data_IF_819161219940
#
_entry.id   IF_819161219940
#
_cell.length_a   1.000
_cell.length_b   1.000
_cell.length_c   1.000
_cell.angle_alpha   90.00
_cell.angle_beta   90.00
_cell.angle_gamma   90.00
#
_symmetry.space_group_name_H-M   'P 1'
#
loop_
_entity.id
_entity.type
_entity.pdbx_description
1 polymer ?
#
# COMPACT_ATOMS: atom_id res chain seq x y z
N UNK A 1 21.85 -13.91 -5.64
CA UNK A 1 22.83 -12.82 -5.05
C UNK A 1 23.40 -14.11 -3.56
N UNK A 2 25.01 -13.80 -3.58
CA UNK A 2 25.20 -15.13 -2.51
C UNK A 2 25.02 -14.33 -1.34
N UNK A 3 24.69 -14.88 -0.09
CA UNK A 3 24.61 -14.50 0.96
C UNK A 3 25.83 -14.19 2.06
N UNK A 4 26.75 -14.36 1.24
CA UNK A 4 28.35 -14.67 1.97
C UNK A 4 28.43 -13.43 1.62
N UNK A 5 28.17 -11.94 0.84
CA UNK A 5 28.39 -11.07 0.52
C UNK A 5 27.90 -10.23 1.59
N UNK A 6 26.70 -10.32 2.40
CA UNK A 6 26.30 -9.78 4.11
C UNK A 6 27.33 -9.28 4.57
N UNK A 7 27.22 -8.54 5.08
CA UNK A 7 28.32 -7.61 6.34
C UNK A 7 27.10 -7.84 7.54
N UNK A 8 27.77 -8.65 8.65
CA UNK A 8 26.96 -8.29 9.68
C UNK A 8 27.83 -7.20 10.70
N UNK A 9 27.09 -7.39 11.70
CA UNK A 9 28.03 -6.79 12.89
C UNK A 9 28.87 -7.49 13.83
N UNK A 10 29.64 -6.85 14.68
CA UNK A 10 30.05 -7.85 15.44
C UNK A 10 30.09 -8.71 16.70
N UNK A 11 28.91 -8.61 16.57
CA UNK A 11 27.44 -9.40 17.36
C UNK A 11 27.06 -10.74 16.28
N UNK A 12 27.29 -10.41 14.71
CA UNK A 12 26.79 -11.37 13.80
C UNK A 12 25.23 -10.99 13.58
N UNK A 13 24.96 -9.45 13.95
CA UNK A 13 23.27 -9.30 13.39
C UNK A 13 23.47 -7.95 12.41
N UNK A 14 22.89 -8.02 11.47
CA UNK A 14 22.06 -7.27 10.43
C UNK A 14 20.90 -6.57 10.63
N UNK A 15 20.93 -5.17 10.92
CA UNK A 15 19.53 -4.58 10.69
C UNK A 15 18.67 -4.71 9.82
N UNK A 16 17.04 -5.27 9.90
CA UNK A 16 16.18 -5.21 9.18
C UNK A 16 15.11 -4.14 9.37
N UNK A 17 15.02 -3.40 8.44
CA UNK A 17 13.68 -2.68 8.00
C UNK A 17 12.62 -3.73 7.45
N UNK A 18 11.38 -3.57 8.25
CA UNK A 18 10.54 -4.12 7.60
C UNK A 18 9.60 -3.27 6.93
N UNK A 19 8.76 -3.19 5.88
CA UNK A 19 8.26 -2.61 5.09
C UNK A 19 6.52 -3.21 4.88
N UNK A 20 5.37 -2.64 4.96
CA UNK A 20 4.60 -3.12 4.42
C UNK A 20 4.98 -3.04 2.60
N UNK A 21 4.38 -3.75 2.43
CA UNK A 21 4.44 -3.99 0.65
C UNK A 21 3.63 -3.00 0.36
N UNK A 22 1.76 -2.93 0.42
CA UNK A 22 0.66 -2.18 0.45
C UNK A 22 0.85 -0.75 0.18
N UNK A 23 1.17 -0.58 1.32
CA UNK A 23 1.34 0.67 1.95
C UNK A 23 2.62 1.50 1.72
N UNK A 24 3.64 1.02 1.65
CA UNK A 24 4.97 1.10 1.61
C UNK A 24 5.36 1.92 3.03
N UNK A 25 4.80 1.79 4.38
CA UNK A 25 4.92 2.06 5.63
C UNK A 25 5.95 1.41 6.64
N UNK A 26 6.93 1.97 7.14
CA UNK A 26 8.12 1.27 7.53
C UNK A 26 7.00 0.40 9.14
N UNK A 27 7.48 -0.20 9.06
CA UNK A 27 6.25 -1.64 10.24
C UNK A 27 7.03 -1.58 11.82
N UNK A 28 8.60 -2.09 11.51
CA UNK A 28 9.52 -2.04 12.78
C UNK A 28 10.82 -2.10 11.95
N UNK A 29 11.75 -1.68 12.77
CA UNK A 29 13.06 -2.19 12.92
C UNK A 29 13.51 -3.31 13.86
N UNK A 30 13.78 -4.55 13.03
CA UNK A 30 14.26 -5.95 13.66
C UNK A 30 15.67 -6.15 13.37
N UNK A 31 16.39 -6.84 14.10
CA UNK A 31 17.61 -7.66 13.92
C UNK A 31 17.41 -8.83 13.23
N UNK A 32 18.55 -9.62 12.46
CA UNK A 32 18.08 -10.96 12.05
C UNK A 32 20.17 -11.32 12.18
N UNK A 33 20.23 -12.94 12.41
CA UNK A 33 21.79 -12.91 12.04
C UNK A 33 21.66 -14.54 11.02
N UNK A 34 22.67 -14.75 10.74
CA UNK A 34 22.24 -15.55 9.60
C UNK A 34 20.91 -16.71 9.77
N UNK A 35 21.45 -17.51 10.69
CA UNK A 35 20.42 -18.39 11.19
C UNK A 35 18.63 -18.08 10.43
N UNK A 36 18.36 -16.56 11.23
CA UNK A 36 16.56 -16.21 11.23
C UNK A 36 16.43 -15.58 10.22
N UNK A 37 17.71 -15.05 9.51
CA UNK A 37 17.62 -14.79 7.70
C UNK A 37 17.24 -16.56 6.77
N UNK A 38 18.17 -17.15 7.15
CA UNK A 38 17.79 -18.84 6.40
C UNK A 38 16.18 -19.03 6.77
N UNK A 39 16.03 -18.99 8.37
CA UNK A 39 14.79 -19.36 8.29
C UNK A 39 13.41 -18.42 7.59
N UNK A 40 13.75 -16.93 7.71
CA UNK A 40 12.74 -16.41 7.03
C UNK A 40 12.73 -16.07 5.77
N UNK A 41 13.88 -17.15 5.05
CA UNK A 41 13.33 -17.67 3.58
C UNK A 41 13.22 -18.64 3.25
N UNK A 42 13.34 -19.75 4.24
CA UNK A 42 12.80 -21.01 4.29
C UNK A 42 11.06 -21.12 3.77
N UNK A 43 10.80 -20.05 4.85
CA UNK A 43 9.59 -20.65 5.56
C UNK A 43 8.44 -19.27 4.69
N UNK A 44 9.20 -18.26 4.31
CA UNK A 44 8.77 -16.84 3.82
C UNK A 44 7.82 -16.23 4.74
N UNK A 45 8.38 -16.48 5.84
CA UNK A 45 7.68 -15.48 7.28
C UNK A 45 8.78 -14.68 7.63
N UNK A 46 8.81 -13.72 8.56
CA UNK A 46 9.72 -12.88 9.17
C UNK A 46 10.05 -13.68 10.34
N UNK A 47 11.88 -14.18 10.51
CA UNK A 47 11.91 -14.71 11.72
C UNK A 47 13.40 -13.37 12.33
N UNK A 48 13.13 -13.02 13.71
CA UNK A 48 14.03 -11.92 13.58
C UNK A 48 15.53 -12.75 14.91
N UNK A 49 16.53 -12.23 15.32
CA UNK A 49 17.12 -12.40 16.27
C UNK A 49 16.69 -11.35 17.43
N UNK A 50 16.06 -11.58 18.33
CA UNK A 50 16.19 -11.12 19.77
C UNK A 50 17.21 -11.00 20.48
N UNK A 51 17.75 -9.34 20.44
CA UNK A 51 18.69 -8.86 21.32
C UNK A 51 18.54 -8.95 22.45
N UNK A 52 17.20 -8.75 23.69
CA UNK A 52 17.31 -8.92 24.88
C UNK A 52 17.00 -10.09 25.17
N UNK A 53 16.36 -11.14 24.60
CA UNK A 53 15.96 -12.85 25.08
C UNK A 53 17.03 -13.49 24.36
N UNK A 54 18.08 -12.91 23.14
CA UNK A 54 19.20 -13.66 22.92
C UNK A 54 18.37 -14.90 22.35
N UNK A 55 17.47 -14.42 21.35
CA UNK A 55 16.95 -16.46 20.85
C UNK A 55 16.29 -15.58 19.44
N UNK A 56 15.99 -16.59 18.50
CA UNK A 56 15.18 -16.49 17.66
C UNK A 56 13.69 -16.12 18.11
N UNK A 57 13.05 -15.46 17.18
CA UNK A 57 11.46 -14.79 17.31
C UNK A 57 10.73 -14.79 15.91
N UNK A 58 9.90 -15.37 15.76
CA UNK A 58 9.16 -15.88 14.27
C UNK A 58 8.44 -14.56 14.76
N UNK A 59 8.16 -13.52 14.23
CA UNK A 59 6.90 -12.49 14.14
C UNK A 59 5.74 -13.16 13.78
N UNK A 60 4.68 -13.23 14.61
CA UNK A 60 3.70 -14.08 14.79
C UNK A 60 2.94 -14.92 15.63
N UNK A 61 4.15 -15.63 15.87
CA UNK A 61 4.26 -16.97 16.72
C UNK A 61 2.91 -16.54 17.47
N UNK A 62 2.62 -15.86 18.26
CA UNK A 62 2.43 -15.56 19.33
C UNK A 62 0.84 -14.73 19.37
N UNK A 63 0.88 -13.74 18.62
CA UNK A 63 -0.55 -13.08 18.44
C UNK A 63 -1.08 -13.35 17.37
N UNK A 64 -0.42 -14.22 16.13
CA UNK A 64 -1.29 -14.97 14.88
C UNK A 64 -1.11 -14.09 13.48
N UNK A 65 -0.72 -12.41 13.99
CA UNK A 65 -0.05 -11.18 13.08
C UNK A 65 1.26 -11.85 12.13
N UNK A 66 1.18 -12.61 11.58
CA UNK A 66 2.04 -13.24 10.34
C UNK A 66 2.65 -12.06 9.48
N UNK A 67 3.97 -12.10 9.40
CA UNK A 67 4.38 -11.48 8.32
C UNK A 67 5.12 -12.12 6.92
N UNK A 68 4.23 -12.44 6.05
CA UNK A 68 4.51 -12.75 4.83
C UNK A 68 5.53 -12.34 3.72
N UNK A 69 6.87 -12.53 4.03
CA UNK A 69 7.92 -11.84 2.78
C UNK A 69 7.64 -11.70 1.68
N UNK A 70 7.70 -10.54 0.69
CA UNK A 70 7.60 -10.31 -0.35
C UNK A 70 8.74 -10.62 -1.26
N UNK A 71 10.07 -9.71 -0.31
CA UNK A 71 11.28 -9.28 -0.69
C UNK A 71 11.78 -9.14 0.13
N UNK A 72 13.18 -9.91 -0.03
CA UNK A 72 14.41 -8.82 0.96
C UNK A 72 15.67 -8.50 -0.36
N UNK A 73 15.59 -7.50 0.29
CA UNK A 73 16.85 -6.42 -0.46
C UNK A 73 17.95 -5.88 0.49
N UNK A 74 19.29 -6.26 -0.51
CA UNK A 74 20.00 -5.71 0.67
C UNK A 74 20.74 -4.12 0.17
N UNK A 75 21.30 -3.56 0.92
CA UNK A 75 21.32 -1.99 0.60
C UNK A 75 22.53 -1.91 0.24
N UNK A 76 23.02 -0.82 -0.29
CA UNK A 76 24.31 -0.37 -1.30
C UNK A 76 25.88 -1.05 -0.90
N UNK A 77 25.81 -1.30 0.48
CA UNK A 77 27.51 -1.63 1.30
C UNK A 77 26.93 -3.01 1.59
N UNK A 78 25.64 -3.44 1.22
CA UNK A 78 25.37 -4.89 2.44
C UNK A 78 25.33 -5.30 4.03
N UNK A 79 25.20 -3.85 4.23
CA UNK A 79 25.00 -3.87 5.78
C UNK A 79 23.64 -3.59 6.77
N UNK A 80 22.71 -3.17 5.66
CA UNK A 80 21.61 -3.27 6.35
C UNK A 80 20.30 -4.15 5.24
N UNK A 81 19.03 -4.56 5.98
CA UNK A 81 17.86 -5.24 4.74
C UNK A 81 16.84 -4.59 4.98
N UNK A 82 16.00 -4.30 3.64
CA UNK A 82 14.87 -4.56 3.58
C UNK A 82 14.15 -5.27 3.32
N UNK A 83 13.12 -5.54 3.81
CA UNK A 83 12.15 -6.36 4.37
C UNK A 83 10.44 -6.41 4.16
N UNK A 84 9.93 -6.49 2.61
CA UNK A 84 8.82 -6.11 2.32
C UNK A 84 8.22 -7.41 2.85
N UNK A 85 6.71 -6.99 3.28
CA UNK A 85 5.89 -8.15 3.46
C UNK A 85 4.31 -7.68 3.82
N UNK A 86 3.71 -8.77 3.57
CA UNK A 86 2.40 -8.75 3.52
C UNK A 86 1.82 -9.12 4.91
N UNK A 87 1.05 -8.39 5.71
CA UNK A 87 0.72 -8.59 7.43
C UNK A 87 -0.34 -9.10 7.55
N UNK A 88 -0.72 -9.74 8.34
CA UNK A 88 -1.96 -10.84 8.79
C UNK A 88 -3.05 -9.72 10.05
N UNK A 89 -2.10 -9.01 9.99
CA UNK A 89 -2.82 -7.65 11.16
C UNK A 89 -1.41 -6.59 11.87
N UNK A 90 -1.88 -6.06 12.82
CA UNK A 90 -0.93 -5.07 13.23
C UNK A 90 0.35 -5.66 13.19
N UNK A 91 1.45 -4.84 13.11
CA UNK A 91 2.50 -5.27 13.35
C UNK A 91 3.40 -5.18 14.14
N UNK A 92 2.60 -4.21 15.45
CA UNK A 92 3.09 -3.70 16.70
C UNK A 92 2.51 -4.61 17.60
N UNK A 93 3.13 -5.14 18.74
CA UNK A 93 2.84 -5.31 20.29
C UNK A 93 1.74 -4.74 20.67
N UNK A 94 1.36 -3.35 20.61
CA UNK A 94 0.71 -2.70 21.11
C UNK A 94 -0.71 -2.32 20.38
N UNK A 95 -0.70 -3.44 19.03
CA UNK A 95 -2.09 -3.29 18.38
C UNK A 95 -1.99 -2.24 17.51
N UNK A 96 -1.31 -1.26 17.45
CA UNK A 96 -0.57 -0.25 16.56
C UNK A 96 -0.09 -1.18 15.32
N UNK A 97 -0.21 -0.08 14.19
CA UNK A 97 -0.34 -0.77 12.69
C UNK A 97 1.43 -0.75 12.76
N UNK A 98 2.24 -0.13 12.94
CA UNK A 98 3.62 0.33 13.03
C UNK A 98 4.33 0.55 14.68
N UNK A 99 5.21 0.00 14.71
CA UNK A 99 6.20 0.59 15.70
C UNK A 99 7.00 2.52 15.59
N UNK A 100 6.62 2.34 14.66
CA UNK A 100 7.06 3.71 14.81
C UNK A 100 5.61 5.00 15.08
N UNK A 101 5.49 4.98 16.00
CA UNK A 101 3.84 5.78 16.68
C UNK A 101 4.20 6.82 17.69
N UNK A 102 5.23 7.18 17.84
CA UNK A 102 5.70 7.90 18.82
C UNK A 102 6.33 9.18 18.42
N UNK A 103 5.86 10.32 17.59
CA UNK A 103 6.32 11.02 17.31
C UNK A 103 7.67 11.84 18.36
N UNK A 104 8.50 12.45 17.45
CA UNK A 104 9.73 13.20 18.67
C UNK A 104 9.26 14.66 18.36
N UNK A 105 9.58 14.63 16.69
CA UNK A 105 9.36 16.24 16.68
C UNK A 105 8.32 16.21 15.29
N UNK A 106 7.70 16.98 15.09
CA UNK A 106 6.15 17.36 14.28
C UNK A 106 5.48 16.59 14.69
N UNK A 107 4.46 16.78 13.62
CA UNK A 107 2.89 16.23 13.68
C UNK A 107 3.04 15.04 12.88
N UNK A 108 2.25 13.38 13.39
CA UNK A 108 2.23 12.51 12.66
C UNK A 108 0.81 12.97 11.37
N UNK A 109 1.87 13.32 10.15
CA UNK A 109 0.89 13.96 8.89
C UNK A 109 0.35 12.52 8.75
N UNK A 110 -1.21 12.50 8.95
CA UNK A 110 -1.77 11.22 8.21
C UNK A 110 -1.89 11.60 7.13
N UNK A 111 -0.93 11.57 5.78
CA UNK A 111 -0.84 11.91 4.79
C UNK A 111 -1.78 10.78 4.12
N UNK A 112 -3.06 11.66 3.88
CA UNK A 112 -4.49 11.01 2.96
C UNK A 112 -3.52 10.22 2.01
N UNK A 113 -4.06 8.77 2.07
CA UNK A 113 -3.88 8.36 0.66
C UNK A 113 -5.01 7.21 -0.29
N UNK A 114 -4.85 7.07 -1.42
CA UNK A 114 -6.21 6.71 -2.12
C UNK A 114 -6.40 5.76 -1.76
N UNK A 115 -5.77 4.67 -1.19
CA UNK A 115 -5.72 3.09 -0.75
C UNK A 115 -6.59 3.59 0.44
N UNK A 116 -6.17 4.33 1.43
CA UNK A 116 -7.03 4.32 2.60
C UNK A 116 -8.34 4.67 2.44
N UNK A 117 -9.04 5.94 1.64
CA UNK A 117 -10.17 5.95 0.80
C UNK A 117 -10.80 5.07 0.29
N UNK A 118 -10.16 3.84 -0.60
CA UNK A 118 -10.69 3.15 -1.19
C UNK A 118 -10.82 1.83 0.02
N UNK A 119 -10.60 1.85 1.10
CA UNK A 119 -10.65 0.55 2.11
C UNK A 119 -12.48 1.74 2.94
N UNK A 120 -12.21 2.89 2.93
CA UNK A 120 -13.11 3.57 3.50
C UNK A 120 -14.44 3.11 2.57
N UNK A 121 -14.54 3.61 1.31
CA UNK A 121 -15.74 2.91 0.65
C UNK A 121 -16.27 1.52 0.63
N UNK A 122 -15.02 0.03 0.81
CA UNK A 122 -15.11 -0.79 0.97
C UNK A 122 -16.02 -1.12 2.05
N UNK A 123 -15.69 -0.21 3.32
CA UNK A 123 -16.74 -0.80 4.65
C UNK A 123 -17.98 0.14 4.33
N UNK A 124 -18.09 1.51 3.57
CA UNK A 124 -19.14 1.88 3.58
C UNK A 124 -19.97 1.33 2.72
N UNK A 125 -19.17 0.32 1.56
CA UNK A 125 -20.50 -0.39 1.02
C UNK A 125 -20.85 -2.09 1.64
N UNK A 126 -20.17 -2.51 2.94
CA UNK A 126 -20.63 -3.05 4.03
C UNK A 126 -21.73 -2.94 4.46
N UNK A 127 -21.26 -1.72 5.41
CA UNK A 127 -22.00 -1.32 6.28
C UNK A 127 -23.13 -0.42 5.89
N UNK A 128 -23.45 0.57 4.75
CA UNK A 128 -24.37 1.39 4.42
C UNK A 128 -24.74 2.47 5.70
N UNK A 129 -24.03 2.92 6.20
CA UNK A 129 -24.09 4.16 7.22
C UNK A 129 -25.25 5.02 6.81
N UNK A 130 -26.04 5.47 7.67
CA UNK A 130 -27.44 6.36 7.27
C UNK A 130 -26.97 7.60 6.84
N UNK A 131 -27.52 8.81 5.86
CA UNK A 131 -26.82 9.55 6.00
C UNK A 131 -25.84 9.75 5.20
N UNK A 132 -25.58 8.95 4.78
CA UNK A 132 -23.78 9.01 4.09
C UNK A 132 -24.15 9.26 2.58
N UNK A 133 -23.13 9.77 1.98
CA UNK A 133 -23.68 10.17 0.45
C UNK A 133 -23.10 8.72 -0.14
N UNK A 134 -22.01 8.40 -0.16
CA UNK A 134 -21.79 7.04 -0.45
C UNK A 134 -22.40 5.87 -0.01
N UNK A 135 -23.22 5.74 0.58
CA UNK A 135 -24.38 4.56 0.88
C UNK A 135 -25.90 5.17 0.04
N UNK A 136 -25.71 6.35 -0.13
CA UNK A 136 -27.17 6.72 -1.15
C UNK A 136 -26.55 5.98 -2.75
N UNK A 137 -25.53 6.63 -2.95
CA UNK A 137 -24.83 5.82 -4.25
C UNK A 137 -24.70 4.42 -4.42
N UNK A 138 -24.09 3.57 -3.45
CA UNK A 138 -24.39 2.15 -3.39
C UNK A 138 -26.25 1.47 -3.74
N UNK A 139 -26.83 2.51 -3.07
CA UNK A 139 -27.79 1.81 -2.88
C UNK A 139 -28.87 2.30 -4.33
N UNK A 140 -28.25 3.33 -4.78
CA UNK A 140 -28.86 3.77 -6.64
C UNK A 140 -28.68 2.82 -7.24
N UNK A 141 -27.32 2.37 -7.35
CA UNK A 141 -26.82 1.69 -8.11
C UNK A 141 -25.54 1.66 -9.50
N UNK A 142 -25.14 1.48 -10.09
CA UNK A 142 -24.40 1.44 -10.76
C UNK A 142 -24.59 2.32 -11.71
N UNK A 143 -26.13 2.51 -12.07
CA UNK A 143 -26.52 3.58 -13.44
C UNK A 143 -26.49 5.25 -12.75
N UNK A 144 -26.22 4.80 -11.77
CA UNK A 144 -26.07 6.57 -10.95
C UNK A 144 -25.19 6.85 -10.69
N UNK A 145 -23.59 6.18 -10.21
CA UNK A 145 -22.46 5.95 -9.93
C UNK A 145 -21.67 6.60 -11.41
N UNK A 146 -22.18 5.46 -12.40
CA UNK A 146 -22.16 6.02 -14.10
C UNK A 146 -22.34 7.36 -14.53
N UNK A 147 -23.57 7.51 -13.84
CA UNK A 147 -23.73 9.18 -14.57
C UNK A 147 -23.17 9.80 -13.87
N UNK A 148 -22.43 9.85 -12.59
CA UNK A 148 -21.16 10.99 -11.80
C UNK A 148 -20.61 10.83 -12.24
N UNK A 149 -19.54 9.90 -12.85
CA UNK A 149 -18.21 9.60 -13.59
C UNK A 149 -18.52 10.67 -14.70
N UNK A 150 -19.87 10.64 -15.21
CA UNK A 150 -20.00 10.95 -16.66
C UNK A 150 -19.67 12.79 -16.31
N UNK A 151 -20.53 13.29 -15.41
CA UNK A 151 -21.05 14.52 -14.68
C UNK A 151 -19.45 15.44 -14.30
N UNK A 152 -18.47 14.87 -13.63
CA UNK A 152 -17.68 15.17 -12.82
C UNK A 152 -16.35 14.92 -14.13
N UNK A 153 -16.44 14.27 -14.98
CA UNK A 153 -15.68 14.40 -16.02
C UNK A 153 -15.50 14.98 -17.47
N UNK A 154 -17.16 15.71 -17.27
CA UNK A 154 -16.98 17.13 -17.98
C UNK A 154 -17.01 18.07 -17.38
N UNK A 155 -16.96 18.30 -16.36
CA UNK A 155 -16.87 19.53 -15.43
C UNK A 155 -15.18 19.59 -15.31
N UNK A 156 -14.53 18.45 -15.10
CA UNK A 156 -12.91 18.64 -15.16
C UNK A 156 -12.71 19.15 -16.79
N UNK A 157 -13.21 18.97 -17.72
CA UNK A 157 -13.31 19.50 -18.89
C UNK A 157 -13.28 20.89 -19.20
N UNK A 158 -14.36 21.24 -18.64
CA UNK A 158 -14.90 22.52 -18.42
C UNK A 158 -14.00 23.55 -17.57
N UNK A 159 -13.71 22.97 -16.68
CA UNK A 159 -12.76 23.87 -15.84
C UNK A 159 -11.12 24.00 -16.21
N UNK A 160 -10.77 22.52 -16.46
CA UNK A 160 -9.16 22.43 -17.65
C UNK A 160 -9.44 23.59 -18.75
N UNK A 161 -10.94 23.92 -19.81
CA UNK A 161 -10.64 24.57 -20.83
C UNK A 161 -10.73 26.06 -20.37
N UNK A 162 -11.10 26.43 -18.94
CA UNK A 162 -11.44 27.72 -18.24
C UNK A 162 -9.80 28.22 -18.18
N UNK A 163 -9.21 27.45 -17.83
CA UNK A 163 -7.80 27.59 -16.90
C UNK A 163 -7.71 27.75 -15.71
N UNK A 164 -9.10 27.57 -15.26
CA UNK A 164 -9.16 27.89 -13.44
C UNK A 164 -8.21 26.46 -12.95
N UNK A 165 -7.50 26.92 -12.28
CA UNK A 165 -6.68 25.73 -11.77
C UNK A 165 -7.18 25.56 -10.27
N UNK A 166 -7.53 25.93 -10.22
CA UNK A 166 -8.71 25.71 -8.29
C UNK A 166 -9.64 24.65 -8.50
N UNK A 167 -10.57 25.26 -9.76
CA UNK A 167 -12.11 24.56 -9.86
C UNK A 167 -11.44 23.45 -10.63
N UNK A 168 -10.58 23.07 -11.68
CA UNK A 168 -9.67 22.39 -12.04
C UNK A 168 -9.29 20.86 -11.03
N UNK A 169 -8.82 21.50 -9.87
CA UNK A 169 -8.30 20.44 -8.97
C UNK A 169 -9.78 19.93 -7.99
N UNK A 170 -10.34 20.82 -7.94
CA UNK A 170 -11.50 19.93 -7.49
C UNK A 170 -12.72 19.25 -7.90
N UNK A 171 -12.52 19.28 -9.70
CA UNK A 171 -13.41 18.53 -10.42
C UNK A 171 -12.54 17.48 -10.76
N UNK A 172 -11.51 17.48 -10.35
CA UNK A 172 -10.49 16.03 -11.05
C UNK A 172 -10.74 15.68 -9.29
N UNK A 173 -10.65 16.04 -8.24
CA UNK A 173 -10.94 15.08 -6.70
C UNK A 173 -12.30 14.67 -7.12
N UNK A 174 -13.06 15.40 -7.28
CA UNK A 174 -14.96 14.53 -7.27
C UNK A 174 -14.75 13.90 -8.78
N UNK A 175 -14.18 13.54 -9.67
CA UNK A 175 -13.64 12.57 -10.57
C UNK A 175 -13.10 11.20 -9.96
N UNK A 176 -11.70 11.48 -9.46
CA UNK A 176 -11.28 10.70 -8.36
C UNK A 176 -12.16 9.60 -7.99
N UNK A 177 -12.84 10.49 -6.96
CA UNK A 177 -13.83 9.31 -5.74
C UNK A 177 -14.40 8.74 -6.37
N UNK A 178 -15.19 9.34 -7.53
CA UNK A 178 -16.31 8.55 -8.24
C UNK A 178 -16.17 7.45 -8.65
N UNK A 179 -14.62 8.05 -9.41
CA UNK A 179 -13.71 6.78 -9.99
C UNK A 179 -13.70 5.34 -9.06
N UNK A 180 -13.01 5.62 -7.84
CA UNK A 180 -12.91 4.74 -6.69
C UNK A 180 -14.48 4.14 -6.20
N UNK A 181 -15.46 4.21 -6.21
CA UNK A 181 -17.03 4.24 -5.71
C UNK A 181 -17.70 3.36 -6.71
N UNK A 182 -17.00 3.35 -8.06
CA UNK A 182 -17.21 2.44 -9.17
C UNK A 182 -16.33 1.58 -9.05
N UNK A 183 -14.98 2.12 -9.14
CA UNK A 183 -14.28 0.64 -8.68
C UNK A 183 -14.75 -0.35 -7.56
N UNK A 184 -15.15 0.50 -6.39
CA UNK A 184 -15.71 -0.98 -5.46
C UNK A 184 -17.18 -1.22 -5.90
N UNK A 185 -17.72 -0.67 -6.39
CA UNK A 185 -19.48 -1.57 -7.05
C UNK A 185 -19.05 -2.55 -8.20
N UNK A 186 -18.02 -2.26 -8.71
CA UNK A 186 -16.93 -3.17 -9.60
C UNK A 186 -16.30 -4.65 -9.29
N UNK A 187 -16.10 -4.20 -8.24
CA UNK A 187 -15.49 -5.22 -7.54
C UNK A 187 -13.62 -5.07 -7.96
N UNK A 188 -13.33 -3.86 -8.70
CA UNK A 188 -12.07 -3.56 -9.12
C UNK A 188 -11.48 -3.10 -7.99
N UNK A 189 -10.09 -3.76 -7.57
CA UNK A 189 -8.78 -3.63 -6.75
C UNK A 189 -8.14 -2.08 -7.18
N UNK A 190 -7.09 -1.45 -6.39
CA UNK A 190 -6.13 -0.60 -6.94
C UNK A 190 -5.50 -1.54 -7.32
N UNK A 191 -4.97 -2.65 -7.21
CA UNK A 191 -3.70 -3.53 -7.60
C UNK A 191 -3.88 -3.69 -9.25
N UNK A 192 -5.54 -3.73 -9.60
CA UNK A 192 -5.51 -4.37 -10.95
C UNK A 192 -5.46 -2.84 -11.77
N UNK A 193 -5.57 -1.85 -11.17
CA UNK A 193 -5.38 -0.57 -12.11
C UNK A 193 -3.96 -0.13 -11.78
N UNK A 194 -3.06 -0.43 -10.66
CA UNK A 194 -1.74 -0.18 -11.44
C UNK A 194 -0.77 -1.25 -12.21
N UNK A 195 -1.42 -2.62 -11.99
CA UNK A 195 -0.71 -3.46 -13.28
C UNK A 195 -0.76 -3.05 -14.13
N UNK A 196 -2.38 -2.62 -15.07
CA UNK A 196 -2.51 -2.71 -15.85
C UNK A 196 -1.99 -1.16 -16.48
N UNK A 197 -2.02 -0.02 -15.58
CA UNK A 197 -0.65 1.27 -16.03
C UNK A 197 0.46 0.81 -15.80
N UNK A 198 0.87 -0.02 -15.03
CA UNK A 198 2.58 -0.90 -15.14
C UNK A 198 2.89 -1.61 -16.18
N UNK A 199 2.05 -2.23 -17.00
CA UNK A 199 1.78 -2.63 -17.78
C UNK A 199 2.27 -2.13 -19.42
N UNK A 200 1.66 -0.68 -19.13
CA UNK A 200 1.34 0.31 -20.42
C UNK A 200 2.68 1.01 -20.63
N UNK A 201 3.28 1.04 -19.13
CA UNK A 201 4.69 1.96 -19.05
C UNK A 201 5.74 1.50 -20.00
N UNK A 202 5.70 -0.17 -20.02
CA UNK A 202 6.72 -0.67 -20.80
C UNK A 202 6.96 0.02 -21.97
N UNK A 203 5.61 -0.40 -22.60
CA UNK A 203 5.40 -0.25 -24.22
C UNK A 203 5.36 1.35 -24.92
N UNK A 204 7.08 1.54 -25.59
CA UNK A 204 7.32 2.70 -25.96
C UNK A 204 6.81 3.35 -27.06
N UNK A 205 5.93 2.13 -27.92
CA UNK A 205 5.02 2.58 -28.64
C UNK A 205 3.35 2.32 -28.37
N UNK A 206 3.17 3.94 -29.03
CA UNK A 206 1.35 3.97 -29.12
C UNK A 206 0.07 3.26 -29.73
N UNK A 207 0.66 2.23 -29.58
CA UNK A 207 -0.07 1.11 -30.50
C UNK A 207 -1.56 0.87 -30.52
N UNK A 208 -2.41 1.78 -29.55
CA UNK A 208 -4.18 2.05 -29.44
C UNK A 208 -3.99 3.51 -30.08
N UNK A 209 -2.99 4.66 -30.92
CA UNK A 209 -3.84 5.12 -31.84
C UNK A 209 -3.36 4.86 -33.20
N UNK A 210 -3.07 4.18 -33.65
CA UNK A 210 -2.95 3.59 -35.09
C UNK A 210 -4.09 3.00 -35.42
N UNK A 211 -4.84 2.13 -34.23
CA UNK A 211 -5.96 1.74 -34.31
C UNK A 211 -7.16 2.32 -34.58
N UNK A 212 -7.15 4.13 -34.06
CA UNK A 212 -8.16 4.68 -34.10
C UNK A 212 -8.17 5.65 -35.79
N UNK A 213 -7.64 5.25 -36.57
CA UNK A 213 -6.91 6.50 -38.11
C UNK A 213 -7.45 5.25 -39.00
N UNK A 214 -7.97 3.95 -38.87
CA UNK A 214 -8.58 3.48 -40.07
C UNK A 214 -9.74 3.33 -40.26
#
# INVERSE_FOLDING_TARGET
MNLDELKFDENGLIPAIVVDDETGKVLTLAYMNRESLAISMEKGLTCFWSRSRKSLWLKGETSGNYQHIVSITADCDMDALEVRVKKDGPACHTGEESCFHNPILGEKADKFQLEGLYQLLLSRKKELPEGSYTTYLFQKGLDKILKKVGEESTEVIIAGKAEDKAETVYEIADLAYHVLVLMVQMGISVEEIRAELASRHIIDHKVKQEKMTK
#
